data_IF_145900399166
#
_entry.id   IF_145900399166
#
_cell.length_a   1.000
_cell.length_b   1.000
_cell.length_c   1.000
_cell.angle_alpha   90.00
_cell.angle_beta   90.00
_cell.angle_gamma   90.00
#
_symmetry.space_group_name_H-M   'P 1'
#
loop_
_entity.id
_entity.type
_entity.pdbx_description
1 polymer ?
#
# COMPACT_ATOMS: atom_id res chain seq x y z
N UNK A 1 -8.59 16.95 -5.93
CA UNK A 1 -8.82 16.51 -6.92
C UNK A 1 -7.97 16.15 -8.24
N UNK A 2 -6.64 16.22 -7.42
CA UNK A 2 -5.57 16.36 -8.54
C UNK A 2 -5.06 15.05 -8.67
N UNK A 3 -5.04 13.60 -7.83
CA UNK A 3 -4.35 12.28 -8.10
C UNK A 3 -5.82 11.54 -8.95
N UNK A 4 -7.08 11.96 -8.99
CA UNK A 4 -7.73 11.38 -9.56
C UNK A 4 -7.84 11.61 -10.61
N UNK A 5 -7.60 12.36 -11.17
CA UNK A 5 -7.27 13.11 -12.65
C UNK A 5 -6.17 12.28 -13.44
N UNK A 6 -5.06 12.09 -12.83
CA UNK A 6 -3.61 11.43 -12.91
C UNK A 6 -3.97 9.84 -13.04
N UNK A 7 -5.05 9.42 -12.02
CA UNK A 7 -5.06 8.03 -12.37
C UNK A 7 -5.87 7.36 -13.13
N UNK A 8 -7.22 8.65 -13.84
CA UNK A 8 -7.76 7.94 -15.33
C UNK A 8 -6.99 8.21 -16.29
N UNK A 9 -5.64 9.32 -16.45
CA UNK A 9 -4.92 8.99 -17.90
C UNK A 9 -4.48 8.09 -18.07
N UNK A 10 -3.84 6.96 -16.62
CA UNK A 10 -2.88 5.94 -16.82
C UNK A 10 -3.89 4.56 -16.50
N UNK A 11 -5.19 4.67 -16.24
CA UNK A 11 -5.71 3.68 -15.84
C UNK A 11 -6.10 2.61 -17.36
N UNK A 12 -5.75 3.28 -18.52
CA UNK A 12 -6.07 2.68 -20.00
C UNK A 12 -4.61 1.80 -20.24
N UNK A 13 -3.47 2.29 -19.30
CA UNK A 13 -2.22 1.88 -19.82
C UNK A 13 -1.63 0.95 -18.94
N UNK A 14 -1.64 1.05 -17.54
CA UNK A 14 -1.47 0.23 -16.40
C UNK A 14 -2.33 -0.65 -15.78
N UNK A 15 -4.17 -0.72 -16.76
CA UNK A 15 -4.90 -1.10 -16.11
C UNK A 15 -5.65 -0.18 -14.74
N UNK A 16 -7.29 -0.32 -14.75
CA UNK A 16 -8.01 0.68 -13.94
C UNK A 16 -7.32 -0.28 -12.44
N UNK A 17 -7.79 -1.35 -12.34
CA UNK A 17 -7.44 -2.16 -11.10
C UNK A 17 -5.79 -2.21 -10.15
N UNK A 18 -5.01 -1.05 -11.29
CA UNK A 18 -3.29 -1.17 -11.12
C UNK A 18 -3.34 0.65 -10.68
N UNK A 19 -4.06 1.16 -10.95
CA UNK A 19 -4.34 2.48 -10.44
C UNK A 19 -4.62 2.92 -8.57
N UNK A 20 -4.18 3.51 -7.84
CA UNK A 20 -4.44 3.69 -6.26
C UNK A 20 -4.23 5.11 -6.14
N UNK A 21 -5.24 5.86 -5.45
CA UNK A 21 -5.08 6.75 -5.12
C UNK A 21 -4.63 7.23 -3.81
N UNK A 22 -3.82 7.63 -3.31
CA UNK A 22 -3.52 8.75 -1.73
C UNK A 22 -4.42 9.44 -1.75
N UNK A 23 -5.73 9.16 -0.84
CA UNK A 23 -6.93 9.79 -0.56
C UNK A 23 -7.68 9.61 1.10
N UNK A 24 -8.13 10.58 1.46
CA UNK A 24 -8.24 10.92 2.73
C UNK A 24 -9.58 9.93 2.95
N UNK A 25 -9.94 8.70 3.88
CA UNK A 25 -10.49 8.20 4.29
C UNK A 25 -11.69 8.95 5.16
N UNK A 26 -11.53 10.24 5.07
CA UNK A 26 -12.36 11.17 6.59
C UNK A 26 -13.76 11.94 5.76
N UNK A 27 -13.74 11.83 4.42
CA UNK A 27 -14.80 12.94 4.29
C UNK A 27 -15.74 12.32 3.00
N UNK A 28 -16.62 11.51 4.28
CA UNK A 28 -18.06 11.27 3.47
C UNK A 28 -19.28 12.11 3.57
N UNK A 29 -18.50 13.38 3.79
CA UNK A 29 -19.39 14.23 4.32
C UNK A 29 -19.22 15.39 3.47
N UNK A 30 -18.14 15.91 2.05
CA UNK A 30 -17.65 16.80 0.99
C UNK A 30 -18.97 16.70 0.15
N UNK A 31 -19.59 17.43 -0.42
CA UNK A 31 -20.71 17.49 -1.19
C UNK A 31 -19.86 17.74 -2.63
N UNK A 32 -18.53 17.87 -2.84
CA UNK A 32 -17.33 17.79 -3.78
C UNK A 32 -16.84 16.95 -3.84
N UNK A 33 -17.03 15.56 -3.06
CA UNK A 33 -16.29 14.43 -3.69
C UNK A 33 -17.08 13.42 -4.49
N UNK A 34 -15.73 13.04 -5.53
CA UNK A 34 -16.16 12.38 -6.58
C UNK A 34 -16.77 10.80 -6.24
N UNK A 35 -17.69 10.48 -7.35
CA UNK A 35 -18.49 9.57 -6.61
C UNK A 35 -17.56 8.01 -6.78
N UNK A 36 -17.91 7.18 -5.36
CA UNK A 36 -17.08 6.25 -5.41
C UNK A 36 -16.65 5.34 -6.67
N UNK A 37 -17.78 5.43 -7.62
CA UNK A 37 -16.85 4.35 -8.81
C UNK A 37 -15.88 5.64 -10.01
N UNK A 38 -15.76 6.80 -9.41
CA UNK A 38 -14.76 7.60 -9.83
C UNK A 38 -13.16 7.51 -8.69
N UNK A 39 -13.20 7.24 -7.99
CA UNK A 39 -12.46 7.00 -7.20
C UNK A 39 -11.31 6.11 -7.21
N UNK A 40 -10.10 6.55 -7.41
CA UNK A 40 -9.10 5.19 -7.10
C UNK A 40 -8.79 4.38 -5.94
N UNK A 41 -8.59 3.18 -5.83
CA UNK A 41 -8.77 2.64 -5.30
C UNK A 41 -7.52 2.98 -4.00
N UNK A 42 -7.92 3.01 -2.96
CA UNK A 42 -7.19 3.72 -2.00
C UNK A 42 -5.54 2.63 -1.08
N UNK A 43 -4.26 3.08 -1.58
CA UNK A 43 -3.14 2.73 -1.95
C UNK A 43 -2.74 1.97 -0.09
N UNK A 44 -3.39 2.10 0.64
CA UNK A 44 -3.40 1.78 1.99
C UNK A 44 -4.60 1.20 2.89
N UNK A 45 -4.71 -0.19 3.43
CA UNK A 45 -5.63 -0.74 3.99
C UNK A 45 -6.49 0.51 4.84
N UNK A 46 -5.27 1.17 5.51
CA UNK A 46 -5.81 1.91 6.98
C UNK A 46 -5.72 3.53 6.36
N UNK A 47 -6.08 3.99 4.95
CA UNK A 47 -6.51 4.91 4.46
C UNK A 47 -5.81 6.37 4.16
N UNK A 48 -4.64 6.27 4.31
CA UNK A 48 -3.79 7.18 4.98
C UNK A 48 -3.62 8.13 3.65
N UNK A 49 -4.10 9.43 4.01
CA UNK A 49 -3.62 10.43 3.29
C UNK A 49 -2.70 11.08 2.51
N UNK A 50 -2.59 12.36 2.31
CA UNK A 50 -1.28 12.38 1.51
C UNK A 50 -0.22 13.39 3.13
N UNK A 51 -1.16 14.61 3.81
CA UNK A 51 -0.59 14.53 5.08
C UNK A 51 0.43 13.62 6.11
N UNK A 52 -0.50 12.75 6.47
CA UNK A 52 -0.06 11.52 6.84
C UNK A 52 1.17 10.81 6.71
N UNK A 53 1.08 10.61 5.25
CA UNK A 53 2.43 10.12 4.26
C UNK A 53 3.95 11.00 4.68
N UNK A 54 3.74 12.28 4.41
CA UNK A 54 4.41 13.62 4.64
C UNK A 54 5.23 13.05 5.83
N UNK A 55 4.11 13.08 6.82
CA UNK A 55 4.47 13.28 8.27
C UNK A 55 5.48 11.68 8.92
N UNK A 56 5.04 10.69 7.81
CA UNK A 56 5.63 9.28 7.88
C UNK A 56 6.89 9.40 7.34
N UNK A 57 7.21 9.87 6.06
CA UNK A 57 8.29 10.15 5.60
C UNK A 57 9.46 11.25 6.46
N UNK A 58 8.77 12.39 6.60
CA UNK A 58 9.79 13.17 7.42
C UNK A 58 10.34 12.43 8.99
N UNK A 59 9.46 11.58 9.45
CA UNK A 59 9.89 10.46 10.83
C UNK A 59 10.75 9.31 10.35
N UNK A 60 11.27 9.10 8.57
CA UNK A 60 12.02 8.38 8.32
C UNK A 60 11.59 6.97 8.14
N UNK A 61 10.28 6.77 7.55
CA UNK A 61 9.29 5.76 7.38
C UNK A 61 10.22 5.02 5.83
N UNK A 62 9.95 3.72 5.71
CA UNK A 62 10.62 3.88 4.95
C UNK A 62 9.78 1.96 3.79
N UNK A 63 10.70 1.80 3.06
CA UNK A 63 9.75 0.22 2.24
C UNK A 63 10.63 -0.89 2.88
N UNK A 64 9.90 -1.56 3.24
CA UNK A 64 11.04 -3.14 3.57
C UNK A 64 10.43 -4.16 2.44
N UNK A 65 11.36 -5.09 2.03
CA UNK A 65 11.52 -6.53 1.58
C UNK A 65 11.17 -7.28 2.08
N UNK A 66 10.15 -8.20 2.13
CA UNK A 66 10.16 -9.24 2.71
C UNK A 66 9.65 -10.83 1.85
N UNK A 67 11.11 -11.58 1.79
CA UNK A 67 10.87 -12.90 0.63
C UNK A 67 9.86 -13.86 1.92
N UNK A 68 9.03 -14.99 1.04
CA UNK A 68 8.44 -15.53 1.87
C UNK A 68 8.94 -17.02 0.66
N UNK A 69 9.40 -18.24 1.97
CA UNK A 69 10.23 -18.90 1.68
C UNK A 69 9.20 -20.36 2.54
N UNK A 70 9.63 -21.64 2.58
CA UNK A 70 9.15 -22.39 3.22
C UNK A 70 9.18 -22.49 4.57
N UNK A 71 10.25 -21.80 4.78
CA UNK A 71 10.90 -21.76 6.46
C UNK A 71 10.47 -20.31 6.98
N UNK A 72 10.12 -19.60 5.88
CA UNK A 72 9.88 -18.09 6.85
C UNK A 72 8.35 -17.58 6.52
N UNK A 73 7.45 -18.13 6.60
CA UNK A 73 5.85 -18.13 5.73
C UNK A 73 5.11 -16.67 5.85
N UNK A 74 4.15 -16.71 5.91
CA UNK A 74 3.55 -15.69 5.67
C UNK A 74 3.07 -14.67 7.17
N UNK A 75 2.78 -15.72 7.93
CA UNK A 75 2.38 -15.37 9.53
C UNK A 75 3.38 -15.05 9.99
N UNK A 76 4.65 -15.66 9.94
CA UNK A 76 6.05 -15.51 10.55
C UNK A 76 5.98 -13.64 9.85
N UNK A 77 6.04 -13.55 8.78
CA UNK A 77 6.57 -12.35 7.93
C UNK A 77 5.36 -10.65 9.05
N UNK A 78 4.43 -11.36 8.68
CA UNK A 78 3.32 -10.68 9.49
C UNK A 78 3.59 -10.73 10.60
N UNK A 79 3.95 -11.39 11.56
CA UNK A 79 4.37 -10.88 13.45
C UNK A 79 5.65 -10.47 13.30
N UNK A 80 6.48 -10.60 12.63
CA UNK A 80 7.57 -9.75 12.34
C UNK A 80 7.67 -8.44 11.91
N UNK A 81 6.82 -7.87 11.47
CA UNK A 81 6.17 -6.75 11.12
C UNK A 81 5.76 -5.32 12.31
N UNK A 82 6.37 -4.36 12.88
CA UNK A 82 6.08 -3.35 13.39
C UNK A 82 4.37 -3.38 13.16
N UNK A 83 3.50 -2.89 14.95
CA UNK A 83 2.37 -2.88 14.81
C UNK A 83 2.02 -1.79 14.00
N UNK A 84 2.74 -0.82 13.51
CA UNK A 84 2.11 0.30 13.13
C UNK A 84 2.57 0.07 11.20
N UNK A 85 3.06 -0.72 10.75
CA UNK A 85 3.19 -0.99 9.23
C UNK A 85 2.23 -1.34 8.39
N UNK A 86 2.32 -1.42 7.61
CA UNK A 86 1.40 -1.24 5.95
C UNK A 86 1.60 -2.37 5.41
N UNK A 87 1.51 -3.76 5.20
CA UNK A 87 1.65 -4.54 3.59
C UNK A 87 0.59 -3.72 2.56
N UNK A 88 1.71 -3.34 1.68
CA UNK A 88 1.61 -2.50 0.48
C UNK A 88 1.56 -3.44 -0.99
N UNK A 89 2.23 -4.20 -0.95
CA UNK A 89 2.77 -5.22 -2.54
C UNK A 89 3.01 -6.56 -2.38
N UNK A 90 2.22 -7.75 -2.66
CA UNK A 90 2.91 -8.69 -3.02
C UNK A 90 3.37 -8.78 -4.83
N UNK A 91 4.54 -8.97 -4.77
CA UNK A 91 5.44 -9.36 -5.99
C UNK A 91 5.48 -10.88 -6.12
N UNK A 92 4.82 -11.48 -7.07
CA UNK A 92 4.90 -13.17 -7.51
C UNK A 92 6.45 -12.96 -7.96
N UNK A 93 6.56 -14.38 -7.45
CA UNK A 93 7.57 -14.80 -8.38
C UNK A 93 7.79 -14.83 -10.28
N UNK A 94 6.44 -14.79 -10.62
CA UNK A 94 6.67 -14.62 -11.97
C UNK A 94 6.60 -13.07 -12.66
N UNK A 95 6.78 -11.74 -11.92
CA UNK A 95 6.95 -10.43 -11.82
C UNK A 95 4.94 -9.77 -11.76
N UNK A 96 4.25 -10.79 -11.57
CA UNK A 96 2.46 -10.38 -11.51
C UNK A 96 2.88 -9.54 -9.93
N UNK A 97 2.58 -8.38 -10.17
CA UNK A 97 1.78 -7.23 -9.03
C UNK A 97 0.73 -7.54 -8.14
N UNK A 98 0.30 -7.50 -7.18
CA UNK A 98 -1.03 -7.71 -6.27
C UNK A 98 -1.09 -6.55 -5.17
N UNK A 99 -1.75 -6.19 -4.55
CA UNK A 99 -1.54 -4.76 -4.08
C UNK A 99 -2.70 -5.20 -2.79
N UNK A 100 -2.23 -5.31 -1.48
CA UNK A 100 -3.01 -5.40 -0.24
C UNK A 100 -3.89 -3.83 -0.05
N UNK A 101 -4.97 -4.21 -0.20
CA UNK A 101 -6.23 -3.00 -0.44
C UNK A 101 -7.41 -3.69 0.35
N UNK A 102 -8.13 -3.01 0.65
CA UNK A 102 -9.38 -3.07 1.67
C UNK A 102 -10.25 -4.24 1.35
N UNK A 103 -10.46 -3.87 -0.36
CA UNK A 103 -11.39 -5.03 -1.24
C UNK A 103 -10.27 -6.66 -1.96
N UNK A 104 -8.78 -6.15 -1.83
CA UNK A 104 -8.22 -7.71 -1.57
C UNK A 104 -6.48 -7.68 -0.69
N UNK A 105 -7.00 -9.06 0.01
CA UNK A 105 -5.71 -9.72 0.36
C UNK A 105 -4.86 -10.66 0.34
N UNK A 106 -4.32 -10.92 -1.35
CA UNK A 106 -3.94 -11.60 -1.24
C UNK A 106 -2.72 -12.26 -0.61
N UNK A 107 -3.34 -13.98 -0.73
CA UNK A 107 -1.91 -15.24 -0.08
C UNK A 107 -1.31 -15.02 -0.93
N UNK A 108 0.43 -14.55 0.30
CA UNK A 108 1.50 -15.00 -0.26
C UNK A 108 1.97 -16.39 -0.49
N UNK A 109 2.91 -16.54 -1.28
CA UNK A 109 3.30 -17.84 -1.36
C UNK A 109 4.81 -18.14 -1.55
N UNK A 110 5.34 -19.12 -0.88
CA UNK A 110 7.15 -19.52 -0.98
C UNK A 110 7.32 -18.81 -2.35
N UNK A 111 8.60 -18.25 -2.30
CA UNK A 111 9.02 -17.29 -3.94
C UNK A 111 8.51 -16.14 -3.67
N UNK A 112 7.62 -15.64 -2.97
CA UNK A 112 7.17 -13.90 -3.67
C UNK A 112 7.91 -13.31 -2.78
N UNK A 113 7.22 -12.12 -3.13
CA UNK A 113 8.31 -11.10 -2.08
C UNK A 113 7.18 -10.10 -1.69
N UNK A 114 6.96 -9.41 -0.54
CA UNK A 114 5.94 -8.63 0.24
C UNK A 114 7.02 -7.12 0.34
N UNK A 115 6.62 -6.43 -0.10
CA UNK A 115 6.61 -4.73 0.57
C UNK A 115 5.74 -4.28 1.19
N UNK A 116 6.48 -3.84 2.33
CA UNK A 116 5.62 -3.15 3.58
C UNK A 116 6.25 -2.05 4.03
N UNK A 117 5.24 -0.61 4.16
CA UNK A 117 6.35 0.22 4.51
C UNK A 117 6.06 0.32 6.12
N UNK A 118 6.91 0.65 7.09
CA UNK A 118 7.46 0.24 7.89
C UNK A 118 7.89 1.64 8.31
N UNK A 119 7.62 2.18 9.96
CA UNK A 119 8.45 3.34 10.41
C UNK A 119 10.49 2.69 10.37
N UNK A 120 11.20 3.62 10.36
CA UNK A 120 12.20 3.75 10.60
C UNK A 120 12.62 2.59 12.19
N UNK A 121 13.36 1.73 11.86
CA UNK A 121 13.64 0.80 13.21
C UNK A 121 14.11 1.97 14.06
N UNK A 122 13.69 1.62 15.55
CA UNK A 122 14.48 2.25 16.58
C UNK A 122 15.98 1.29 16.86
N UNK A 123 16.73 2.03 16.30
CA UNK A 123 18.46 1.29 16.65
C UNK A 123 19.53 1.99 15.44
N UNK A 124 18.95 2.90 14.35
CA UNK A 124 19.82 3.48 13.57
C UNK A 124 19.83 4.89 13.51
N UNK A 125 20.11 5.08 15.10
CA UNK A 125 20.86 6.78 15.04
C UNK A 125 22.04 6.35 14.04
N UNK A 126 22.53 7.37 12.90
CA UNK A 126 23.97 7.47 12.03
C UNK A 126 24.88 8.10 13.44
#
# INVERSE_FOLDING_TARGET
AYNALVCNEFAPEVGRDNVYQLGDASDDHDPRALPESLRGRALFDSGLGVEEIMIREDAGWTFRKTRISDQFDFEAAKADLPADADMLLLLRRNGTMRFFTHASRPTPQPGDTILSYVPQPEGEEE
#
